data_IF_949821691547
#
_entry.id   IF_949821691547
#
_cell.length_a   1.000
_cell.length_b   1.000
_cell.length_c   1.000
_cell.angle_alpha   90.00
_cell.angle_beta   90.00
_cell.angle_gamma   90.00
#
_symmetry.space_group_name_H-M   'P 1'
#
loop_
_entity.id
_entity.type
_entity.pdbx_description
1 polymer ?
#
# COMPACT_ATOMS: atom_id res chain seq x y z
N UNK A 1 15.63 -8.04 6.67
CA UNK A 1 14.20 -8.57 6.37
C UNK A 1 13.79 -7.07 5.55
N UNK A 2 14.13 -7.03 4.21
CA UNK A 2 13.42 -5.53 3.10
C UNK A 2 12.09 -5.28 3.45
N UNK A 3 11.55 -4.13 3.22
CA UNK A 3 9.84 -4.03 3.29
C UNK A 3 9.43 -5.22 1.81
N UNK A 4 10.19 -5.08 1.05
CA UNK A 4 9.79 -5.99 -0.45
C UNK A 4 9.69 -7.39 0.41
N UNK A 5 10.73 -8.28 1.54
CA UNK A 5 10.12 -9.51 1.66
C UNK A 5 9.14 -9.38 2.35
N UNK A 6 8.69 -8.66 3.44
CA UNK A 6 7.67 -8.75 4.17
C UNK A 6 6.37 -8.37 3.62
N UNK A 7 6.16 -7.66 2.30
CA UNK A 7 5.17 -7.72 1.11
C UNK A 7 4.79 -9.36 0.94
N UNK A 8 5.64 -9.82 0.29
CA UNK A 8 5.90 -10.99 -0.13
C UNK A 8 4.85 -12.44 0.58
N UNK A 9 6.05 -11.58 1.69
CA UNK A 9 5.65 -13.05 2.83
C UNK A 9 3.93 -12.83 3.36
N UNK A 10 3.56 -11.68 3.77
CA UNK A 10 1.66 -11.18 3.55
C UNK A 10 1.32 -11.53 2.56
N UNK A 11 1.54 -11.67 1.19
CA UNK A 11 0.60 -11.97 0.37
C UNK A 11 1.15 -13.32 0.35
N UNK A 12 2.12 -14.27 0.50
CA UNK A 12 1.85 -16.20 0.94
C UNK A 12 1.03 -16.44 1.83
N UNK A 13 1.02 -15.43 2.99
CA UNK A 13 0.24 -15.84 4.53
C UNK A 13 -1.87 -15.25 3.66
N UNK A 14 -1.70 -14.95 3.21
CA UNK A 14 -2.82 -14.17 2.70
C UNK A 14 -3.36 -14.73 1.20
N UNK A 15 -2.50 -15.38 0.84
CA UNK A 15 -2.83 -16.73 -0.46
C UNK A 15 -3.25 -15.47 -1.29
N UNK A 16 -2.60 -14.64 -1.47
CA UNK A 16 -2.61 -13.24 -2.69
C UNK A 16 -1.47 -13.58 -3.81
N UNK A 17 -1.19 -13.48 -4.79
CA UNK A 17 -0.56 -13.16 -5.98
C UNK A 17 -0.37 -12.10 -6.14
N UNK A 18 1.20 -11.44 -6.71
CA UNK A 18 1.78 -10.24 -7.65
C UNK A 18 1.04 -9.80 -8.23
N UNK A 19 0.24 -10.58 -9.26
CA UNK A 19 -0.39 -9.98 -10.09
C UNK A 19 -1.49 -9.69 -9.74
N UNK A 20 -2.38 -9.92 -8.64
CA UNK A 20 -3.64 -9.32 -8.21
C UNK A 20 -3.23 -8.18 -7.77
N UNK A 21 -2.01 -7.58 -7.03
CA UNK A 21 -1.86 -7.04 -6.01
C UNK A 21 -1.84 -5.20 -7.49
N UNK A 22 -0.77 -6.39 -8.32
CA UNK A 22 -0.98 -5.06 -9.51
C UNK A 22 -2.02 -4.60 -10.04
N UNK A 23 -2.98 -5.44 -10.14
CA UNK A 23 -4.17 -4.87 -10.37
C UNK A 23 -5.20 -4.22 -9.61
N UNK A 24 -5.04 -4.29 -8.36
CA UNK A 24 -5.56 -3.49 -7.21
C UNK A 24 -4.87 -2.52 -6.86
N UNK A 25 -3.28 -1.87 -7.29
CA UNK A 25 -2.98 -0.90 -7.41
C UNK A 25 -2.69 0.31 -8.61
N UNK A 26 -3.60 -0.82 -10.13
CA UNK A 26 -4.51 0.01 -10.64
C UNK A 26 -2.86 0.15 -11.81
N UNK A 27 -1.98 -0.92 -11.41
CA UNK A 27 -0.40 -0.62 -12.74
C UNK A 27 -0.26 -2.22 -13.15
N UNK A 28 0.66 -1.81 -14.03
CA UNK A 28 1.24 -3.14 -15.08
C UNK A 28 1.90 -4.46 -14.30
N UNK A 29 1.44 -5.77 -14.91
CA UNK A 29 2.51 -6.62 -13.46
C UNK A 29 4.02 -6.37 -13.40
N UNK A 30 4.77 -5.92 -15.20
CA UNK A 30 5.80 -5.37 -15.46
C UNK A 30 6.49 -4.55 -14.27
N UNK A 31 5.27 -3.46 -14.01
CA UNK A 31 5.83 -1.87 -12.93
C UNK A 31 5.53 -3.03 -11.44
N UNK A 32 5.10 -4.05 -11.12
CA UNK A 32 5.05 -4.35 -10.22
C UNK A 32 5.98 -4.89 -9.23
N UNK A 33 6.77 -5.61 -10.73
CA UNK A 33 7.76 -6.61 -10.95
C UNK A 33 9.38 -5.30 -10.68
N UNK A 34 8.83 -4.56 -11.08
CA UNK A 34 9.75 -3.45 -11.05
C UNK A 34 10.05 -2.81 -9.77
N UNK A 35 8.62 -2.43 -9.35
CA UNK A 35 8.68 -2.15 -8.13
C UNK A 35 8.66 -3.00 -6.68
N UNK A 36 8.78 -4.43 -6.67
CA UNK A 36 9.11 -5.36 -5.97
C UNK A 36 10.73 -5.43 -5.45
N UNK A 37 11.50 -5.29 -7.10
CA UNK A 37 13.02 -5.19 -7.23
C UNK A 37 13.36 -3.95 -6.39
N UNK A 38 13.05 -2.65 -6.76
CA UNK A 38 13.38 -1.53 -6.31
C UNK A 38 13.33 -1.58 -4.46
N UNK A 39 12.22 -1.83 -4.39
CA UNK A 39 11.61 -1.64 -3.16
C UNK A 39 11.27 -0.14 -2.55
N UNK A 40 10.86 0.49 -3.39
CA UNK A 40 10.18 1.54 -3.69
C UNK A 40 8.96 1.51 -3.62
N UNK A 41 8.37 2.24 -2.21
CA UNK A 41 6.99 1.78 -2.04
C UNK A 41 6.71 3.58 -1.57
N UNK A 42 6.02 3.97 -1.75
CA UNK A 42 4.94 5.48 -1.05
C UNK A 42 4.22 4.82 0.61
N UNK A 43 4.09 5.87 1.13
CA UNK A 43 3.30 5.59 1.99
C UNK A 43 1.81 5.10 1.91
N UNK A 44 1.09 5.70 0.87
CA UNK A 44 -0.09 5.21 -0.15
C UNK A 44 0.00 3.76 -0.41
N UNK A 45 1.53 3.36 -0.85
CA UNK A 45 1.22 2.00 -1.55
C UNK A 45 1.13 1.25 -0.35
N UNK A 46 1.80 1.22 0.84
CA UNK A 46 1.75 0.66 1.98
C UNK A 46 0.17 0.71 2.33
N UNK A 47 -0.43 1.58 2.55
CA UNK A 47 -1.67 1.88 3.06
C UNK A 47 -2.56 1.01 1.97
N UNK A 48 -2.41 1.08 0.64
CA UNK A 48 -3.50 0.40 -0.45
C UNK A 48 -2.84 -0.97 -0.02
N UNK A 49 -1.88 -1.63 0.15
CA UNK A 49 -1.35 -3.16 0.26
C UNK A 49 -2.27 -3.40 1.33
N UNK A 50 -2.03 -2.85 2.33
CA UNK A 50 -2.84 -2.93 3.68
C UNK A 50 -4.18 -3.54 3.76
N UNK A 51 -4.79 -2.45 2.92
CA UNK A 51 -6.31 -2.77 2.80
C UNK A 51 -6.53 -4.13 1.49
N UNK A 52 -5.68 -4.24 0.66
CA UNK A 52 -5.51 -5.39 -0.26
C UNK A 52 -5.42 -6.88 0.32
N UNK A 53 -4.76 -6.42 1.51
CA UNK A 53 -4.36 -7.69 2.39
C UNK A 53 -5.58 -7.90 3.72
N UNK A 54 -5.99 -7.40 4.25
CA UNK A 54 -6.99 -6.98 5.21
C UNK A 54 -5.63 -7.32 5.86
N UNK A 55 -4.99 -6.37 6.56
CA UNK A 55 -4.49 -6.27 7.72
C UNK A 55 -4.14 -4.81 8.42
N UNK A 56 -3.65 -4.33 9.51
CA UNK A 56 -3.06 -3.29 9.59
C UNK A 56 -1.92 -2.69 9.49
N UNK A 57 -1.98 -1.61 8.84
CA UNK A 57 -1.07 -0.96 8.94
C UNK A 57 -0.74 0.32 9.91
N UNK A 58 -0.19 -0.13 11.16
CA UNK A 58 0.29 0.86 11.77
C UNK A 58 1.23 0.96 12.88
N UNK A 59 1.70 2.10 13.42
CA UNK A 59 3.04 2.26 14.23
C UNK A 59 2.52 1.83 15.69
N UNK A 60 2.98 1.13 16.06
CA UNK A 60 2.79 0.55 17.37
C UNK A 60 3.75 1.28 18.55
N UNK A 61 3.18 1.82 19.98
CA UNK A 61 3.78 2.10 20.81
C UNK A 61 3.69 1.70 22.10
N UNK A 62 4.56 1.45 22.64
CA UNK A 62 4.56 0.60 24.00
C UNK A 62 4.19 -0.69 23.76
N UNK A 63 3.80 -1.50 22.92
CA UNK A 63 2.55 -2.43 22.81
C UNK A 63 1.41 -2.25 23.03
N UNK A 64 1.36 -1.09 23.69
CA UNK A 64 -0.13 -0.71 24.02
C UNK A 64 -1.07 0.45 23.45
N UNK A 65 -0.34 1.14 22.44
CA UNK A 65 -1.01 1.48 21.62
C UNK A 65 -0.47 1.45 19.89
N UNK A 66 -2.05 2.22 18.98
CA UNK A 66 -1.72 1.70 17.72
C UNK A 66 -2.39 2.84 17.16
N UNK A 67 -1.29 3.33 16.01
CA UNK A 67 -1.81 4.53 15.31
C UNK A 67 -2.02 3.88 13.95
N UNK A 68 -3.24 3.35 13.44
CA UNK A 68 -3.75 2.47 12.51
C UNK A 68 -3.83 4.01 10.99
N UNK A 69 -3.04 3.58 9.87
CA UNK A 69 -2.89 4.18 8.87
C UNK A 69 -3.81 2.85 7.90
N UNK A 70 -5.43 4.08 7.33
CA UNK A 70 -5.96 3.15 6.25
C UNK A 70 -6.20 4.51 4.96
N UNK A 71 -7.26 4.22 4.46
CA UNK A 71 -7.20 4.27 3.15
C UNK A 71 -7.84 6.02 3.01
N UNK A 72 -8.50 6.31 4.37
CA UNK A 72 -8.77 7.63 4.73
C UNK A 72 -7.03 8.73 4.54
N UNK A 73 -6.29 8.33 4.85
CA UNK A 73 -5.19 8.80 5.23
C UNK A 73 -4.60 9.14 3.97
N UNK A 74 -4.88 8.66 2.98
CA UNK A 74 -4.15 8.79 1.28
C UNK A 74 -4.46 10.65 0.62
N UNK A 75 -3.37 11.01 0.59
CA UNK A 75 -3.64 12.41 0.12
C UNK A 75 -4.67 12.87 -1.21
N UNK A 76 -5.50 13.43 -0.66
CA UNK A 76 -6.99 13.84 -2.50
C UNK A 76 -5.96 14.87 -2.30
N UNK A 77 -6.71 14.19 -3.59
CA UNK A 77 -6.10 15.83 -4.92
C UNK A 77 -6.72 16.57 -4.64
N UNK A 78 -6.57 18.09 -4.63
CA UNK A 78 -7.03 19.21 -4.28
C UNK A 78 -7.52 19.16 -5.47
N UNK A 79 -9.64 19.55 -5.32
CA UNK A 79 -9.76 19.91 -6.44
C UNK A 79 -9.55 21.20 -6.89
N UNK A 80 -9.32 21.84 -7.91
CA UNK A 80 -8.91 22.90 -8.49
C UNK A 80 -10.37 23.32 -8.85
N UNK A 81 -10.93 24.54 -8.32
CA UNK A 81 -12.04 24.88 -8.36
C UNK A 81 -11.44 26.11 -9.31
N UNK A 82 -11.66 25.14 -10.55
CA UNK A 82 -11.85 26.75 -12.03
C UNK A 82 -13.02 27.05 -11.64
N UNK A 83 -12.86 28.59 -10.93
CA UNK A 83 -13.99 29.72 -10.74
C UNK A 83 -14.13 30.04 -12.86
N UNK A 84 -15.56 29.58 -12.84
CA UNK A 84 -16.10 29.70 -13.69
C UNK A 84 -16.07 31.76 -13.85
N UNK A 85 -15.38 31.88 -14.88
CA UNK A 85 -15.24 33.91 -15.04
C UNK A 85 -16.69 33.78 -15.92
#
# INVERSE_FOLDING_TARGET
>A
MSVTNKIKSLLSLKGKKNIELAAYLGISPQSMQNKLSRGSFSAEDLIKISDFLECPLCFEIDDSQKIVLDTSDIRKPEKTIVQSI
#
